data_IF_121204072284
#
_entry.id   IF_121204072284
#
_cell.length_a   1.000
_cell.length_b   1.000
_cell.length_c   1.000
_cell.angle_alpha   90.00
_cell.angle_beta   90.00
_cell.angle_gamma   90.00
#
_symmetry.space_group_name_H-M   'P 1'
#
loop_
_entity.id
_entity.type
_entity.pdbx_description
1 polymer ?
#
# COMPACT_ATOMS: atom_id res chain seq x y z
N UNK A 1 25.07 18.47 -4.86
CA UNK A 1 24.09 17.85 -6.38
C UNK A 1 23.44 19.30 -6.32
N UNK A 2 23.37 19.29 -7.66
CA UNK A 2 22.82 20.55 -8.45
C UNK A 2 21.30 19.73 -8.83
N UNK A 3 19.99 20.48 -8.65
CA UNK A 3 19.00 19.90 -9.29
C UNK A 3 18.98 20.12 -10.72
N UNK A 4 18.14 19.11 -11.89
CA UNK A 4 18.39 19.67 -13.00
C UNK A 4 17.20 21.09 -13.09
N UNK A 5 17.58 22.54 -13.98
CA UNK A 5 17.06 23.45 -14.12
C UNK A 5 15.76 22.95 -15.21
N UNK A 6 15.18 21.84 -14.57
CA UNK A 6 13.41 21.64 -15.01
C UNK A 6 12.60 21.89 -14.37
N UNK A 7 11.67 22.05 -14.97
CA UNK A 7 10.51 22.51 -14.43
C UNK A 7 9.70 21.21 -14.19
N UNK A 8 9.08 20.68 -12.79
CA UNK A 8 8.60 19.52 -12.27
C UNK A 8 7.41 19.97 -11.84
N UNK A 9 5.94 19.28 -12.21
CA UNK A 9 4.52 19.45 -11.78
C UNK A 9 4.44 19.32 -10.33
N UNK A 10 5.25 17.95 -9.57
CA UNK A 10 5.13 17.68 -8.57
C UNK A 10 6.38 16.68 -8.11
N UNK A 11 6.80 17.18 -6.35
CA UNK A 11 8.11 17.05 -5.69
C UNK A 11 7.49 15.88 -4.66
N UNK A 12 8.07 14.65 -4.93
CA UNK A 12 7.71 13.93 -3.93
C UNK A 12 8.68 13.63 -2.90
N UNK A 13 9.17 13.45 -1.72
CA UNK A 13 9.52 13.38 -0.30
C UNK A 13 9.78 12.37 0.41
N UNK A 14 10.83 11.53 0.15
CA UNK A 14 10.80 9.94 0.21
C UNK A 14 10.14 8.37 -0.47
N UNK A 15 11.61 8.39 -0.19
CA UNK A 15 11.61 6.89 -1.45
C UNK A 15 11.08 5.87 -0.80
N UNK A 16 10.06 5.44 -0.09
CA UNK A 16 9.53 4.10 0.48
C UNK A 16 8.40 4.11 -0.11
N UNK A 17 7.40 3.03 0.25
CA UNK A 17 6.37 2.09 -0.27
C UNK A 17 5.10 3.50 -0.99
N UNK A 18 5.05 4.36 0.17
CA UNK A 18 4.04 5.25 -0.46
C UNK A 18 4.72 6.29 -1.77
N UNK A 19 5.81 6.66 -1.08
CA UNK A 19 6.70 7.92 -2.19
C UNK A 19 6.40 7.05 -3.68
N UNK A 20 7.15 5.48 -3.55
CA UNK A 20 7.34 5.16 -5.06
C UNK A 20 6.22 5.16 -5.82
N UNK A 21 4.68 4.43 -5.18
CA UNK A 21 3.30 4.68 -4.96
C UNK A 21 2.69 5.49 -5.76
N UNK A 22 3.00 6.73 -5.48
CA UNK A 22 2.98 8.37 -6.01
C UNK A 22 3.29 8.35 -7.27
N UNK A 23 4.52 8.68 -7.54
CA UNK A 23 5.28 8.69 -8.55
C UNK A 23 4.63 7.90 -9.69
N UNK A 24 4.49 6.67 -8.92
CA UNK A 24 3.98 5.86 -10.68
C UNK A 24 2.89 6.08 -11.15
N UNK A 25 1.37 6.39 -9.85
CA UNK A 25 0.07 7.04 -10.27
C UNK A 25 0.13 8.42 -10.83
N UNK A 26 1.19 9.23 -10.44
CA UNK A 26 1.61 10.41 -11.04
C UNK A 26 2.31 10.36 -12.68
N UNK A 27 2.97 10.01 -12.80
CA UNK A 27 3.45 9.36 -14.24
C UNK A 27 2.86 9.05 -14.79
N UNK A 28 2.36 7.83 -14.87
CA UNK A 28 0.79 7.54 -15.58
C UNK A 28 -0.28 8.56 -15.94
N UNK A 29 -0.70 9.39 -14.83
CA UNK A 29 -1.37 10.73 -15.45
C UNK A 29 -0.31 11.49 -16.28
N UNK A 30 0.71 11.40 -16.48
CA UNK A 30 1.38 12.32 -17.54
C UNK A 30 2.01 13.46 -16.98
N UNK A 31 1.85 13.63 -15.53
CA UNK A 31 2.56 14.62 -14.60
C UNK A 31 4.18 14.44 -14.55
N UNK A 32 5.09 15.18 -14.96
CA UNK A 32 6.91 15.39 -14.76
C UNK A 32 6.79 15.30 -13.42
N UNK A 33 7.70 14.26 -13.00
CA UNK A 33 7.43 14.18 -11.53
C UNK A 33 8.99 14.05 -10.80
N UNK A 34 9.26 14.39 -9.83
CA UNK A 34 10.78 14.29 -9.17
C UNK A 34 10.44 13.62 -8.00
N UNK A 35 11.54 12.83 -7.44
CA UNK A 35 11.73 12.00 -6.31
C UNK A 35 12.26 12.12 -5.57
N UNK A 36 12.85 12.93 -4.26
CA UNK A 36 13.92 13.05 -3.74
C UNK A 36 13.81 11.51 -2.56
N UNK A 37 15.13 11.72 -2.25
CA UNK A 37 15.39 10.09 -1.30
C UNK A 37 16.24 11.11 -0.12
N UNK A 38 16.56 10.85 1.09
CA UNK A 38 17.89 11.43 1.68
C UNK A 38 18.53 10.16 1.74
N UNK A 39 18.43 8.97 2.07
CA UNK A 39 19.42 7.84 2.22
C UNK A 39 18.88 6.70 0.72
N UNK A 40 18.18 5.86 1.05
CA UNK A 40 18.50 4.64 0.47
C UNK A 40 16.86 4.68 -0.25
N UNK A 41 16.32 3.78 -1.11
CA UNK A 41 15.25 3.64 -1.57
C UNK A 41 14.90 2.34 -0.36
N UNK A 42 13.68 2.55 -0.10
CA UNK A 42 12.61 2.00 0.81
C UNK A 42 13.50 1.48 2.54
N UNK A 43 14.77 2.49 2.58
CA UNK A 43 15.17 2.18 3.95
C UNK A 43 14.86 2.40 4.87
N UNK A 44 13.56 3.17 5.32
CA UNK A 44 12.81 3.26 6.34
C UNK A 44 11.70 2.41 6.62
N UNK A 45 10.83 2.83 6.65
CA UNK A 45 9.61 1.63 7.47
C UNK A 45 9.52 0.65 6.03
N UNK A 46 9.00 0.80 5.24
CA UNK A 46 8.88 -0.04 4.33
C UNK A 46 10.15 -1.10 4.29
N UNK A 47 11.10 -1.40 4.62
CA UNK A 47 12.05 -2.32 4.16
C UNK A 47 12.07 -3.02 6.59
N UNK A 48 11.57 -2.24 7.37
CA UNK A 48 11.12 -2.75 8.27
C UNK A 48 9.59 -3.60 8.63
N UNK A 49 9.06 -3.24 7.91
CA UNK A 49 7.45 -4.11 7.97
C UNK A 49 7.71 -5.31 7.49
N UNK A 50 6.51 -6.28 8.10
CA UNK A 50 6.32 -7.72 7.51
C UNK A 50 6.18 -8.48 6.40
N UNK A 51 6.50 -6.91 5.53
CA UNK A 51 5.58 -7.57 3.77
C UNK A 51 4.33 -7.53 3.51
N UNK A 52 3.50 -8.31 4.52
CA UNK A 52 1.91 -8.85 4.60
C UNK A 52 1.23 -7.57 4.48
N UNK A 53 0.42 -7.88 3.26
CA UNK A 53 -0.11 -7.12 2.83
C UNK A 53 -1.65 -7.61 2.92
N UNK A 54 -2.78 -7.43 3.71
CA UNK A 54 -3.76 -7.85 4.46
C UNK A 54 -5.05 -6.68 3.91
N UNK A 55 -6.28 -7.38 3.59
CA UNK A 55 -7.52 -6.56 3.53
C UNK A 55 -8.05 -6.37 4.06
N UNK A 56 -7.93 -5.57 6.05
CA UNK A 56 -8.33 -5.29 6.83
C UNK A 56 -8.97 -6.42 7.93
N UNK A 57 -8.80 -7.62 8.01
CA UNK A 57 -9.59 -8.28 8.60
C UNK A 57 -10.38 -7.91 10.09
N UNK A 58 -9.50 -6.98 10.78
CA UNK A 58 -10.21 -6.49 12.17
C UNK A 58 -11.33 -5.28 11.84
N UNK A 59 -10.94 -4.99 10.92
CA UNK A 59 -11.93 -3.80 10.14
C UNK A 59 -13.32 -4.34 9.79
N UNK A 60 -13.40 -5.78 8.93
CA UNK A 60 -14.49 -6.63 8.80
C UNK A 60 -15.04 -6.98 9.62
N UNK A 61 -14.27 -7.65 10.93
CA UNK A 61 -15.19 -7.96 12.12
C UNK A 61 -15.89 -6.85 12.82
N UNK A 62 -15.66 -5.75 12.94
CA UNK A 62 -16.24 -4.60 13.46
C UNK A 62 -17.49 -3.96 12.71
N UNK A 63 -17.23 -3.55 10.87
CA UNK A 63 -18.11 -3.55 10.51
C UNK A 63 -19.69 -4.72 10.44
N UNK A 64 -19.11 -5.56 10.95
CA UNK A 64 -20.20 -6.74 10.87
C UNK A 64 -21.25 -6.57 12.67
N UNK A 65 -20.18 -6.59 13.21
CA UNK A 65 -20.27 -6.63 14.59
C UNK A 65 -21.19 -4.92 15.01
N UNK A 66 -20.81 -3.99 14.14
CA UNK A 66 -21.30 -2.76 14.66
C UNK A 66 -22.22 -2.41 13.49
N UNK A 67 -22.34 -2.81 12.70
CA UNK A 67 -22.97 -2.92 11.09
C UNK A 67 -22.58 -1.21 10.90
N UNK A 68 -21.38 -1.36 10.65
CA UNK A 68 -20.75 0.05 10.75
C UNK A 68 -19.86 0.14 8.90
N UNK A 69 -21.33 0.59 8.06
CA UNK A 69 -20.93 0.70 6.68
C UNK A 69 -19.59 1.34 6.23
N UNK A 70 -19.11 2.16 6.90
CA UNK A 70 -17.78 2.98 6.69
C UNK A 70 -16.64 2.24 6.94
N UNK A 71 -16.56 0.76 7.74
CA UNK A 71 -15.50 0.01 7.85
C UNK A 71 -15.65 -1.26 7.07
N UNK A 72 -16.98 -1.62 6.65
CA UNK A 72 -17.19 -2.28 5.23
C UNK A 72 -17.01 -1.59 4.07
N UNK A 73 -16.64 -0.34 3.56
CA UNK A 73 -16.50 0.56 2.43
C UNK A 73 -14.62 0.32 2.55
N UNK A 74 -13.71 0.85 3.47
CA UNK A 74 -12.59 0.43 3.76
C UNK A 74 -11.83 -0.86 3.38
N UNK A 75 -12.57 -1.77 4.28
CA UNK A 75 -12.24 -3.28 3.70
C UNK A 75 -12.56 -3.78 2.34
N UNK A 76 -13.76 -2.77 1.75
CA UNK A 76 -13.50 -3.42 0.18
C UNK A 76 -12.52 -2.85 -0.74
N UNK A 77 -12.08 -1.48 -0.08
CA UNK A 77 -11.70 -0.69 -1.00
C UNK A 77 -9.69 -1.93 -0.88
N UNK A 78 -9.96 -1.64 0.56
CA UNK A 78 -8.23 -2.30 1.14
C UNK A 78 -8.46 -3.57 -0.23
N UNK A 79 -9.21 -4.65 -0.31
CA UNK A 79 -9.07 -6.01 -0.81
C UNK A 79 -8.92 -5.17 -3.00
N UNK A 80 -9.82 -4.25 -2.97
CA UNK A 80 -9.38 -3.75 -4.44
C UNK A 80 -7.94 -3.61 -4.42
N UNK A 81 -7.44 -2.92 -3.48
CA UNK A 81 -5.93 -2.35 -3.60
C UNK A 81 -4.90 -3.36 -3.56
N UNK A 82 -5.26 -4.30 -2.40
CA UNK A 82 -4.24 -5.55 -2.81
C UNK A 82 -4.56 -6.55 -4.09
N UNK A 83 -5.63 -6.34 -4.72
CA UNK A 83 -5.67 -7.10 -5.84
C UNK A 83 -5.05 -6.34 -7.25
N UNK A 84 -4.73 -5.03 -7.03
CA UNK A 84 -4.51 -4.37 -7.91
C UNK A 84 -3.04 -4.13 -8.02
N UNK A 85 -2.14 -4.29 -6.77
CA UNK A 85 -1.01 -4.65 -6.23
C UNK A 85 -0.57 -6.11 -6.52
N UNK A 86 -0.77 -7.39 -6.67
CA UNK A 86 -0.77 -8.21 -7.30
C UNK A 86 -0.31 -8.39 -8.39
N UNK A 87 -1.46 -7.08 -9.45
CA UNK A 87 -1.09 -7.26 -11.08
C UNK A 87 -0.03 -6.57 -10.90
N UNK A 88 0.11 -5.24 -10.16
CA UNK A 88 1.32 -4.79 -10.89
C UNK A 88 2.71 -5.25 -10.51
N UNK A 89 2.98 -5.78 -9.27
CA UNK A 89 4.24 -6.50 -8.73
C UNK A 89 4.51 -8.15 -9.01
N UNK A 90 3.45 -8.75 -9.70
CA UNK A 90 3.89 -10.23 -9.74
C UNK A 90 4.93 -10.78 -9.35
N UNK A 91 5.89 -10.27 -9.71
CA UNK A 91 7.40 -10.59 -9.61
C UNK A 91 7.81 -10.65 -7.86
N UNK A 92 7.14 -9.81 -7.05
CA UNK A 92 7.80 -9.89 -5.91
C UNK A 92 6.47 -9.88 -5.04
N UNK A 93 5.36 -10.14 -5.13
CA UNK A 93 3.94 -10.49 -4.56
C UNK A 93 3.24 -11.84 -4.74
N UNK A 94 3.53 -12.50 -3.97
CA UNK A 94 2.54 -13.65 -3.88
C UNK A 94 1.54 -13.68 -2.92
N UNK A 95 0.62 -14.93 -3.36
CA UNK A 95 -0.36 -14.96 -2.43
C UNK A 95 0.05 -15.65 -1.07
N UNK A 96 -0.14 -15.64 0.06
CA UNK A 96 0.27 -16.56 1.32
C UNK A 96 -1.59 -16.79 1.57
N UNK A 97 -1.48 -18.63 2.33
CA UNK A 97 -2.38 -18.62 2.73
C UNK A 97 -2.35 -18.69 4.50
N UNK A 98 -2.93 -18.39 4.98
CA UNK A 98 -3.01 -18.44 6.19
C UNK A 98 -3.65 -18.99 7.36
N UNK A 99 -3.52 -20.37 7.92
CA UNK A 99 -4.35 -20.92 8.83
C UNK A 99 -4.66 -20.39 10.19
N UNK A 100 -5.66 -20.17 10.34
CA UNK A 100 -5.84 -19.46 11.59
C UNK A 100 -6.55 -20.98 12.62
N UNK A 101 -6.22 -21.45 13.74
CA UNK A 101 -6.99 -22.78 14.21
C UNK A 101 -7.40 -22.04 15.06
N UNK A 102 -8.59 -22.28 14.77
CA UNK A 102 -10.46 -22.27 16.11
C UNK A 102 -10.18 -23.80 16.90
N UNK A 103 -10.23 -23.21 18.07
CA UNK A 103 -10.64 -24.08 19.05
C UNK A 103 -11.84 -24.57 19.67
N UNK A 104 -12.86 -23.36 19.53
CA UNK A 104 -14.08 -23.36 19.97
C UNK A 104 -15.20 -22.42 17.99
N UNK A 105 -16.45 -23.77 18.24
CA UNK A 105 -17.07 -23.35 17.29
C UNK A 105 -17.77 -22.04 17.31
N UNK A 106 -18.10 -21.21 18.88
CA UNK A 106 -18.74 -20.07 18.97
C UNK A 106 -18.22 -19.64 20.33
N UNK A 107 -17.73 -18.18 20.09
CA UNK A 107 -17.17 -17.41 20.95
C UNK A 107 -17.69 -16.05 20.40
#
# INVERSE_FOLDING_TARGET
MQLPHEKYDIVIIGGGAVGSGIVLDATLRGYKVILLEKNDFASGASSKSSKLVHGGVRYLEKAIKNLDKSQYNLVKEGLQERAIFLKNAPLVSKKIRINIPTFTYFN
#
